data_IF_500411491045
#
_entry.id   IF_500411491045
#
_cell.length_a   1.000
_cell.length_b   1.000
_cell.length_c   1.000
_cell.angle_alpha   90.00
_cell.angle_beta   90.00
_cell.angle_gamma   90.00
#
_symmetry.space_group_name_H-M   'P 1'
#
loop_
_entity.id
_entity.type
_entity.pdbx_description
1 polymer ?
#
# COMPACT_ATOMS: atom_id res chain seq x y z
N UNK A 1 -35.60 -43.59 -25.41
CA UNK A 1 -36.08 -42.56 -24.39
C UNK A 1 -35.45 -42.97 -23.37
N UNK A 2 -35.26 -41.72 -22.73
CA UNK A 2 -34.01 -41.64 -21.63
C UNK A 2 -32.31 -41.49 -21.64
N UNK A 3 -31.66 -40.98 -21.28
CA UNK A 3 -31.44 -40.13 -20.04
C UNK A 3 -31.67 -39.07 -19.71
N UNK A 4 -32.33 -38.44 -18.74
CA UNK A 4 -32.15 -37.32 -17.73
C UNK A 4 -31.66 -37.35 -16.20
N UNK A 5 -30.63 -37.51 -16.61
CA UNK A 5 -29.41 -37.49 -15.11
C UNK A 5 -28.30 -37.29 -14.51
N UNK A 6 -28.03 -35.74 -15.53
CA UNK A 6 -26.94 -35.12 -16.01
C UNK A 6 -27.15 -33.60 -16.13
N UNK A 7 -28.23 -33.11 -14.96
CA UNK A 7 -28.00 -31.71 -14.86
C UNK A 7 -28.26 -31.51 -13.52
N UNK A 8 -28.54 -31.96 -12.51
CA UNK A 8 -28.39 -31.32 -11.09
C UNK A 8 -27.67 -31.56 -10.40
N UNK A 9 -26.04 -31.74 -10.77
CA UNK A 9 -24.80 -31.65 -9.74
C UNK A 9 -23.82 -30.13 -10.09
N UNK A 10 -24.54 -29.04 -11.23
CA UNK A 10 -23.81 -27.97 -11.10
C UNK A 10 -24.47 -27.04 -10.59
N UNK A 11 -25.90 -26.68 -10.20
CA UNK A 11 -26.42 -25.70 -9.38
C UNK A 11 -26.08 -25.70 -7.84
N UNK A 12 -25.69 -26.64 -7.02
CA UNK A 12 -25.13 -27.09 -5.91
C UNK A 12 -23.58 -26.39 -5.10
N UNK A 13 -22.82 -25.87 -6.07
CA UNK A 13 -21.98 -25.04 -6.35
C UNK A 13 -21.50 -23.65 -5.60
N UNK A 14 -22.76 -23.12 -5.98
CA UNK A 14 -22.86 -21.55 -5.35
C UNK A 14 -23.38 -21.14 -4.44
N UNK A 15 -23.24 -21.70 -3.43
CA UNK A 15 -22.97 -21.44 -1.66
C UNK A 15 -21.56 -20.97 -1.49
N UNK A 16 -20.76 -20.54 -2.53
CA UNK A 16 -19.12 -19.29 -2.26
C UNK A 16 -19.60 -18.27 -1.22
N UNK A 17 -19.40 -18.38 -0.01
CA UNK A 17 -19.76 -17.83 1.22
C UNK A 17 -19.23 -16.25 0.11
N UNK A 18 -20.41 -15.07 -0.30
CA UNK A 18 -20.08 -14.10 -0.43
C UNK A 18 -19.82 -13.77 0.66
N UNK A 19 -18.21 -13.74 1.55
CA UNK A 19 -17.77 -12.49 2.01
C UNK A 19 -17.85 -11.21 1.60
N UNK A 20 -18.92 -10.56 2.04
CA UNK A 20 -19.10 -9.14 1.21
C UNK A 20 -18.04 -8.89 1.29
N UNK A 21 -17.13 -7.86 -0.06
CA UNK A 21 -16.16 -7.61 -0.21
C UNK A 21 -15.93 -6.08 0.55
N UNK A 22 -14.77 -5.95 0.85
CA UNK A 22 -14.50 -4.76 2.28
C UNK A 22 -14.85 -3.77 1.82
N UNK A 23 -15.51 -3.15 2.59
CA UNK A 23 -16.53 -1.72 2.13
C UNK A 23 -15.04 -0.80 2.02
N UNK A 24 -14.13 -0.57 3.19
CA UNK A 24 -13.10 -0.25 1.62
C UNK A 24 -11.52 -0.85 1.38
N UNK A 25 -11.62 -0.57 0.54
CA UNK A 25 -10.51 -0.92 -0.71
C UNK A 25 -9.68 -0.80 -1.25
N UNK A 26 -8.32 -1.23 -1.56
CA UNK A 26 -7.06 -0.84 -2.44
C UNK A 26 -7.09 -1.15 -3.51
N UNK A 27 -7.16 -0.27 -4.58
CA UNK A 27 -8.04 -0.40 -5.80
C UNK A 27 -6.61 -0.49 -6.94
N UNK A 28 -5.27 0.59 -6.52
CA UNK A 28 -4.69 0.61 -7.35
C UNK A 28 -3.47 1.02 -6.72
N UNK A 29 -2.00 0.78 -6.86
CA UNK A 29 -0.59 1.44 -6.81
C UNK A 29 -0.11 1.96 -7.77
N UNK A 30 0.97 3.25 -7.37
CA UNK A 30 1.04 4.10 -8.04
C UNK A 30 2.32 4.64 -7.54
N UNK A 31 3.65 5.07 -7.65
CA UNK A 31 4.98 5.59 -7.66
C UNK A 31 4.46 7.10 -7.40
N UNK A 32 4.63 7.44 -6.17
CA UNK A 32 5.02 8.64 -5.36
C UNK A 32 6.32 9.48 -6.45
N UNK A 33 5.31 11.05 -6.49
CA UNK A 33 6.54 11.84 -7.73
C UNK A 33 7.56 12.26 -6.30
N UNK A 34 8.55 13.27 -6.52
CA UNK A 34 9.94 13.22 -6.13
C UNK A 34 9.18 14.49 -4.83
N UNK A 35 7.68 14.86 -4.50
CA UNK A 35 7.30 16.08 -3.80
C UNK A 35 6.35 15.30 -2.78
N UNK A 36 5.84 13.40 -3.05
CA UNK A 36 5.19 12.68 -2.24
C UNK A 36 3.48 13.07 -3.03
N UNK A 37 3.81 13.44 -4.19
CA UNK A 37 2.57 14.03 -5.08
C UNK A 37 1.92 12.21 -5.79
N UNK A 38 0.95 11.52 -6.08
CA UNK A 38 0.80 10.71 -6.64
C UNK A 38 -1.02 11.07 -7.73
N UNK A 39 0.08 11.32 -8.87
CA UNK A 39 -0.86 11.48 -9.86
C UNK A 39 -2.42 10.64 -10.48
N UNK A 40 -3.08 11.61 -10.45
CA UNK A 40 -4.03 10.81 -11.31
C UNK A 40 -3.92 9.96 -12.30
N UNK A 41 -3.05 10.63 -13.28
CA UNK A 41 -3.00 9.76 -15.00
C UNK A 41 -1.40 9.12 -14.98
N UNK A 42 -0.99 9.18 -13.65
CA UNK A 42 -0.12 7.93 -13.59
C UNK A 42 -0.03 6.52 -13.70
N UNK A 43 0.48 5.72 -14.60
CA UNK A 43 -0.12 4.22 -14.95
C UNK A 43 0.00 3.35 -13.06
N UNK A 44 -0.46 2.89 -12.94
CA UNK A 44 -1.03 1.42 -12.59
C UNK A 44 0.30 0.77 -12.70
N UNK A 45 1.10 0.67 -11.67
CA UNK A 45 2.39 -0.35 -11.35
C UNK A 45 1.91 -1.74 -10.75
N UNK A 46 3.00 -2.77 -11.18
CA UNK A 46 2.38 -4.32 -10.88
C UNK A 46 3.23 -4.84 -10.03
N UNK A 47 4.69 -3.96 -10.42
CA UNK A 47 6.23 -4.38 -9.84
C UNK A 47 6.93 -3.42 -10.10
N UNK A 48 7.95 -3.64 -9.25
CA UNK A 48 9.50 -2.47 -9.17
C UNK A 48 10.53 -3.03 -8.91
N UNK A 49 11.81 -2.05 -8.45
CA UNK A 49 13.13 -2.29 -8.27
C UNK A 49 13.47 -1.38 -7.20
N UNK A 50 14.46 -1.66 -6.28
CA UNK A 50 15.48 -1.65 -5.33
C UNK A 50 16.60 -1.83 -5.36
N UNK A 51 17.30 -0.81 -5.71
CA UNK A 51 18.84 -1.25 -5.38
C UNK A 51 19.30 -0.85 -3.58
N UNK A 52 19.61 -2.09 -2.90
CA UNK A 52 19.65 -1.94 -1.34
C UNK A 52 20.54 -1.34 -0.95
N UNK A 53 21.84 -1.20 -1.80
CA UNK A 53 23.14 -0.15 -1.96
C UNK A 53 22.64 1.00 -1.25
N UNK A 54 21.41 1.80 -1.79
CA UNK A 54 21.18 2.94 -1.94
C UNK A 54 19.88 3.19 -1.16
N UNK A 55 18.95 2.14 -1.06
CA UNK A 55 17.68 2.90 -0.77
C UNK A 55 17.35 1.59 0.61
N UNK A 56 16.69 2.38 1.67
CA UNK A 56 16.46 1.36 2.99
C UNK A 56 14.71 1.16 3.05
N UNK A 57 13.88 1.88 1.99
CA UNK A 57 12.65 2.15 1.96
C UNK A 57 12.09 1.90 0.38
N UNK A 58 10.60 1.52 0.09
CA UNK A 58 10.41 1.21 -0.84
C UNK A 58 8.66 2.05 -0.60
N UNK A 59 8.29 3.25 -1.33
CA UNK A 59 7.40 4.26 -1.39
C UNK A 59 6.59 3.74 -1.78
N UNK A 60 5.41 3.66 -1.96
CA UNK A 60 4.28 3.30 -2.89
C UNK A 60 2.72 4.42 -2.27
N UNK A 61 2.41 4.63 -3.57
CA UNK A 61 1.12 5.24 -3.47
C UNK A 61 -0.15 4.47 -3.71
N UNK A 62 -1.15 4.66 -2.78
CA UNK A 62 -2.32 3.12 -3.08
C UNK A 62 -3.69 4.46 -3.45
N UNK A 63 -4.42 3.91 -3.93
CA UNK A 63 -5.83 4.69 -4.14
C UNK A 63 -6.70 3.75 -3.52
N UNK A 64 -7.48 4.06 -2.58
CA UNK A 64 -7.97 3.28 -1.80
C UNK A 64 -9.80 4.12 -1.58
N UNK A 65 -10.76 3.16 -2.63
CA UNK A 65 -12.25 3.42 -1.86
C UNK A 65 -12.83 3.16 -0.63
N UNK A 66 -13.51 4.24 -0.17
CA UNK A 66 -14.64 3.66 0.96
C UNK A 66 -16.06 4.03 0.51
N UNK A 67 -16.32 2.53 0.02
CA UNK A 67 -17.79 2.31 0.15
C UNK A 67 -18.70 2.15 1.12
N UNK A 68 -18.11 2.57 2.47
CA UNK A 68 -19.21 2.55 3.52
C UNK A 68 -19.83 4.09 3.38
N UNK A 69 -20.73 4.21 3.36
CA UNK A 69 -22.09 5.05 3.74
C UNK A 69 -22.36 4.70 4.66
N UNK A 70 -22.72 6.03 5.59
CA UNK A 70 -24.22 5.99 7.21
C UNK A 70 -25.33 5.94 6.13
N UNK A 71 -26.29 5.48 6.99
CA UNK A 71 -27.86 6.07 6.33
C UNK A 71 -28.14 7.22 7.48
N UNK A 72 -28.65 8.74 6.79
CA UNK A 72 -28.60 9.86 7.38
C UNK A 72 -29.71 9.38 8.61
N UNK A 73 -29.45 10.22 9.78
CA UNK A 73 -30.30 9.99 10.90
C UNK A 73 -30.91 11.50 11.14
N UNK A 74 -31.92 11.69 10.71
CA UNK A 74 -33.04 13.23 10.77
C UNK A 74 -33.84 12.69 11.85
N UNK A 75 -34.07 14.16 12.87
CA UNK A 75 -34.58 14.26 13.86
C UNK A 75 -35.49 15.19 13.43
N UNK A 76 -36.46 15.72 13.69
CA UNK A 76 -37.44 16.40 12.98
C UNK A 76 -37.08 17.02 11.66
N UNK A 77 -36.66 16.47 10.80
CA UNK A 77 -36.27 17.02 9.68
C UNK A 77 -35.00 18.15 9.30
N UNK A 78 -34.18 17.56 10.56
CA UNK A 78 -32.84 18.38 10.66
C UNK A 78 -31.49 17.27 10.98
N UNK A 79 -30.99 17.70 9.73
CA UNK A 79 -29.86 16.08 9.78
C UNK A 79 -28.92 16.72 10.35
N UNK A 80 -28.76 15.57 11.69
CA UNK A 80 -27.60 15.40 12.55
C UNK A 80 -26.32 15.12 12.19
N UNK A 81 -26.25 14.71 11.21
CA UNK A 81 -24.83 14.59 10.42
C UNK A 81 -24.54 15.33 9.42
N UNK A 82 -23.36 15.53 9.91
CA UNK A 82 -22.53 16.37 8.06
C UNK A 82 -23.16 15.94 7.22
N UNK A 83 -23.41 16.52 5.81
CA UNK A 83 -23.79 16.82 4.71
C UNK A 83 -23.11 15.15 4.04
N UNK A 84 -23.58 14.45 2.79
CA UNK A 84 -22.76 13.43 1.86
C UNK A 84 -21.60 13.68 1.37
N UNK A 85 -20.51 12.75 1.93
CA UNK A 85 -18.42 13.05 1.05
C UNK A 85 -18.33 13.88 2.37
N UNK A 86 -18.50 14.31 3.04
CA UNK A 86 -17.44 15.45 4.00
C UNK A 86 -17.26 14.52 5.56
N UNK A 87 -16.56 14.36 6.52
CA UNK A 87 -16.92 13.74 7.90
C UNK A 87 -17.65 13.08 8.18
N UNK A 88 -17.66 12.57 9.96
CA UNK A 88 -19.20 12.42 10.36
C UNK A 88 -19.09 11.03 10.82
N UNK A 89 -19.70 10.37 11.21
CA UNK A 89 -19.75 9.05 12.06
C UNK A 89 -19.42 8.02 11.01
N UNK A 90 -19.29 7.85 9.89
CA UNK A 90 -18.65 6.88 8.81
C UNK A 90 -17.10 7.65 8.39
N UNK A 91 -16.72 8.20 8.78
CA UNK A 91 -15.25 8.67 8.53
C UNK A 91 -14.41 7.46 9.02
N UNK A 92 -13.64 6.85 8.01
CA UNK A 92 -13.30 5.58 8.57
C UNK A 92 -11.28 6.18 8.85
N UNK A 93 -10.95 6.06 9.97
CA UNK A 93 -9.76 5.93 10.66
C UNK A 93 -9.06 5.25 10.34
N UNK A 94 -7.82 5.28 9.30
CA UNK A 94 -6.81 4.11 9.16
C UNK A 94 -5.89 4.02 10.14
N UNK A 95 -5.36 3.56 10.88
CA UNK A 95 -4.82 3.39 12.21
C UNK A 95 -3.12 2.76 12.05
N UNK A 96 -3.31 1.62 11.12
CA UNK A 96 -2.31 0.26 10.92
C UNK A 96 -2.09 0.01 9.47
N UNK A 97 -0.56 -0.12 9.23
CA UNK A 97 -0.84 -0.49 8.12
C UNK A 97 -0.33 -2.33 8.48
N UNK A 98 -0.39 -3.18 7.85
CA UNK A 98 0.33 -4.59 8.21
C UNK A 98 0.93 -5.07 6.92
N UNK A 99 2.25 -5.41 6.93
CA UNK A 99 2.93 -5.86 6.04
C UNK A 99 3.77 -7.38 6.26
N UNK A 100 3.31 -7.94 5.36
CA UNK A 100 3.82 -9.67 5.02
C UNK A 100 4.79 -9.77 3.95
N UNK A 101 5.70 -10.33 3.91
CA UNK A 101 6.83 -10.56 2.96
C UNK A 101 6.93 -11.70 2.67
N UNK A 102 7.26 -12.21 1.41
CA UNK A 102 7.56 -13.51 0.95
C UNK A 102 8.88 -13.01 -0.12
N UNK A 103 10.04 -13.75 -0.14
CA UNK A 103 11.15 -13.79 -0.58
C UNK A 103 12.00 -15.33 -1.11
N UNK A 104 12.47 -15.89 -1.92
CA UNK A 104 13.18 -17.21 -1.93
C UNK A 104 14.10 -16.89 -0.87
N UNK A 105 14.66 -16.14 -1.27
CA UNK A 105 16.58 -16.37 -0.98
C UNK A 105 16.99 -15.22 0.23
N UNK A 106 15.30 -14.51 1.05
CA UNK A 106 15.92 -14.00 1.98
C UNK A 106 14.50 -13.65 2.76
N UNK A 107 15.06 -14.49 4.31
CA UNK A 107 13.58 -14.06 5.28
C UNK A 107 13.50 -12.57 6.04
N UNK A 108 12.40 -11.70 5.17
CA UNK A 108 12.10 -11.03 5.90
C UNK A 108 11.24 -10.69 7.34
N UNK A 109 11.42 -9.98 7.92
CA UNK A 109 10.37 -9.89 9.35
C UNK A 109 8.65 -9.25 8.97
N UNK A 110 8.04 -9.83 9.06
CA UNK A 110 6.38 -9.30 8.77
C UNK A 110 6.57 -8.41 9.68
N UNK A 111 5.58 -7.16 9.65
CA UNK A 111 5.38 -6.21 10.80
C UNK A 111 4.14 -5.69 10.37
N UNK A 112 4.12 -4.73 12.10
CA UNK A 112 2.90 -3.54 11.51
C UNK A 112 3.17 -2.46 11.78
N UNK A 113 2.95 -0.97 11.01
CA UNK A 113 3.17 0.29 11.37
C UNK A 113 2.30 1.12 11.58
N UNK A 114 2.10 1.97 12.53
CA UNK A 114 1.14 2.70 13.02
C UNK A 114 1.07 3.72 11.97
N UNK A 115 -0.10 3.84 11.15
CA UNK A 115 -0.38 4.75 10.39
C UNK A 115 -1.60 5.53 10.71
N UNK A 116 -1.88 6.67 10.27
CA UNK A 116 -2.79 8.00 10.03
C UNK A 116 -3.33 8.21 9.02
N UNK A 117 -4.74 7.84 8.96
CA UNK A 117 -5.38 8.92 7.64
C UNK A 117 -6.90 8.51 7.98
N UNK A 118 -7.30 9.51 7.20
CA UNK A 118 -8.69 9.88 7.19
C UNK A 118 -9.27 9.75 5.95
N UNK A 119 -10.61 8.81 5.83
CA UNK A 119 -11.01 8.13 5.12
C UNK A 119 -12.91 8.78 4.60
N UNK A 120 -13.03 9.85 3.83
CA UNK A 120 -14.24 10.30 4.04
C UNK A 120 -15.18 8.93 3.62
N UNK A 121 -16.76 8.98 4.29
CA UNK A 121 -18.04 8.29 3.39
C UNK A 121 -17.87 8.30 2.47
N UNK A 122 -18.01 7.01 1.63
CA UNK A 122 -18.48 6.90 0.01
C UNK A 122 -17.40 7.53 -1.03
N UNK A 123 -16.07 7.53 -0.44
CA UNK A 123 -15.56 8.32 -1.04
C UNK A 123 -14.52 7.65 -2.17
N UNK A 124 -14.09 7.64 -3.43
CA UNK A 124 -13.27 6.73 -4.63
C UNK A 124 -11.78 7.71 -4.50
N UNK A 125 -10.70 7.01 -4.28
CA UNK A 125 -9.27 7.67 -5.25
C UNK A 125 -8.77 8.22 -4.24
N UNK A 126 -9.17 7.61 -2.95
CA UNK A 126 -8.40 8.67 -1.65
C UNK A 126 -6.80 8.07 -1.89
N UNK A 127 -5.75 8.72 -1.83
CA UNK A 127 -4.72 8.54 -1.83
C UNK A 127 -3.92 8.04 -0.70
N UNK A 128 -3.38 7.44 -0.17
CA UNK A 128 -2.44 6.80 1.04
C UNK A 128 -1.43 6.55 0.45
N UNK A 129 0.08 6.93 0.85
CA UNK A 129 1.39 7.02 0.74
C UNK A 129 2.23 6.21 1.75
N UNK A 130 2.53 5.36 1.32
CA UNK A 130 3.27 4.53 2.88
C UNK A 130 4.38 3.97 2.33
N UNK A 131 5.59 3.75 3.14
CA UNK A 131 6.80 2.78 2.49
C UNK A 131 6.32 1.77 3.06
N UNK A 132 6.31 0.48 2.40
CA UNK A 132 6.04 -0.66 2.29
C UNK A 132 7.46 -1.92 2.93
N UNK A 133 8.11 -1.07 3.23
CA UNK A 133 9.75 -2.41 3.70
C UNK A 133 9.94 -1.56 5.00
N UNK A 134 9.78 -1.87 6.38
CA UNK A 134 9.57 -1.65 8.02
C UNK A 134 11.58 -1.19 7.57
N UNK A 135 11.74 -0.94 8.88
CA UNK A 135 12.98 -0.87 8.87
C UNK A 135 14.10 -1.93 9.50
N UNK A 136 13.36 -2.78 10.14
CA UNK A 136 13.55 -4.27 9.92
C UNK A 136 13.87 -5.17 9.07
N UNK A 137 12.76 -5.02 8.05
CA UNK A 137 13.18 -5.72 6.77
C UNK A 137 14.27 -5.42 5.94
N UNK A 138 14.01 -4.11 5.94
CA UNK A 138 14.70 -3.20 5.07
C UNK A 138 16.42 -3.79 5.45
N UNK A 139 16.74 -4.03 6.74
CA UNK A 139 18.07 -4.52 7.20
C UNK A 139 18.28 -5.86 6.96
N UNK A 140 17.35 -6.27 6.96
CA UNK A 140 17.77 -8.08 6.56
C UNK A 140 17.80 -8.49 5.31
N UNK A 141 17.05 -7.47 4.38
CA UNK A 141 17.00 -7.38 2.79
C UNK A 141 18.58 -6.90 2.29
N UNK A 142 18.93 -5.83 3.16
CA UNK A 142 20.52 -5.42 3.08
C UNK A 142 21.11 -6.42 3.66
N UNK A 143 21.52 -7.29 4.32
CA UNK A 143 22.56 -8.09 4.92
C UNK A 143 22.37 -9.60 4.38
N UNK A 144 20.78 -9.86 3.62
CA UNK A 144 20.84 -11.22 3.21
C UNK A 144 21.38 -11.12 0.95
N UNK A 145 21.60 -10.09 1.22
CA UNK A 145 22.08 -10.29 -0.69
C UNK A 145 23.56 -9.58 -0.47
N UNK A 146 24.28 -10.31 -1.19
CA UNK A 146 25.47 -9.70 -1.88
C UNK A 146 25.87 -8.87 -2.95
N UNK A 147 27.17 -8.84 -3.21
CA UNK A 147 27.36 -7.41 -3.79
C UNK A 147 27.79 -8.37 -5.77
N UNK A 148 26.11 -7.72 -6.46
CA UNK A 148 25.90 -7.96 -7.80
C UNK A 148 24.70 -9.04 -7.73
N UNK A 149 24.15 -9.70 -6.46
CA UNK A 149 22.94 -10.15 -6.64
C UNK A 149 21.92 -9.90 -6.56
N UNK A 150 20.72 -10.30 -6.95
CA UNK A 150 19.30 -9.98 -6.68
C UNK A 150 18.23 -11.13 -6.18
N UNK A 151 17.27 -10.47 -5.45
CA UNK A 151 16.15 -11.51 -4.73
C UNK A 151 14.39 -10.47 -5.11
N UNK A 152 13.49 -11.67 -5.86
CA UNK A 152 12.30 -10.56 -5.94
C UNK A 152 11.57 -11.21 -4.62
N UNK A 153 11.36 -9.90 -4.22
CA UNK A 153 10.39 -9.50 -2.96
C UNK A 153 8.97 -9.54 -2.93
N UNK A 154 8.25 -10.29 -2.57
CA UNK A 154 6.61 -10.12 -2.68
C UNK A 154 6.28 -9.16 -0.98
N UNK A 155 5.55 -8.12 -1.01
CA UNK A 155 5.02 -7.48 -0.26
C UNK A 155 3.64 -7.53 -0.09
N UNK A 156 2.61 -8.15 0.88
CA UNK A 156 1.36 -8.06 0.91
C UNK A 156 1.03 -7.25 2.13
N UNK A 157 0.17 -6.48 1.43
CA UNK A 157 -0.08 -4.88 2.61
C UNK A 157 -1.57 -4.94 2.87
N UNK A 158 -2.23 -4.59 3.96
CA UNK A 158 -3.61 -4.53 4.37
C UNK A 158 -3.45 -2.93 5.21
N UNK A 159 -4.20 -2.52 4.57
CA UNK A 159 -4.48 -0.93 6.15
C UNK A 159 -5.78 -1.76 6.87
N UNK A 160 -5.64 -1.18 8.64
CA UNK A 160 -6.62 -1.72 9.28
C UNK A 160 -6.82 -0.20 9.96
N UNK A 161 -8.31 -0.21 10.50
CA UNK A 161 -8.37 0.90 11.47
C UNK A 161 -9.90 0.52 11.94
N UNK A 162 -10.24 2.03 12.24
CA UNK A 162 -11.90 1.96 12.95
C UNK A 162 -12.81 3.31 12.11
N UNK A 163 -13.95 3.09 12.09
CA UNK A 163 -15.11 4.26 11.88
C UNK A 163 -15.28 5.09 13.05
N UNK A 164 -15.43 6.45 12.74
CA UNK A 164 -15.89 7.17 13.58
C UNK A 164 -16.72 6.86 14.49
N UNK A 165 -17.28 6.30 14.59
CA UNK A 165 -18.88 5.77 14.98
C UNK A 165 -18.84 4.51 15.27
N UNK A 166 -19.63 3.79 16.59
CA UNK A 166 -19.45 2.53 16.96
C UNK A 166 -18.07 1.15 16.94
N UNK A 167 -17.34 2.24 16.80
CA UNK A 167 -15.84 1.29 17.76
C UNK A 167 -16.03 -0.04 15.94
N UNK A 168 -16.36 0.28 15.14
CA UNK A 168 -16.46 -0.93 14.27
C UNK A 168 -14.93 -0.59 13.77
N UNK A 169 -14.17 -1.90 13.93
CA UNK A 169 -13.09 -2.00 13.00
C UNK A 169 -13.27 -2.36 11.39
N UNK A 170 -12.55 -1.86 10.84
CA UNK A 170 -12.22 -2.49 9.40
C UNK A 170 -10.87 -2.68 9.26
N UNK A 171 -10.73 -3.45 8.11
CA UNK A 171 -9.33 -4.39 7.48
C UNK A 171 -9.42 -3.68 5.63
N UNK A 172 -9.15 -3.38 4.78
CA UNK A 172 -8.99 -3.77 3.18
C UNK A 172 -8.77 -4.98 2.93
N UNK A 173 -8.83 -5.03 1.63
CA UNK A 173 -8.19 -6.29 1.18
C UNK A 173 -7.13 -6.36 0.83
N UNK A 174 -6.65 -7.40 1.28
CA UNK A 174 -4.82 -7.74 0.86
C UNK A 174 -4.57 -7.56 -0.94
N UNK A 175 -2.89 -6.41 -0.49
CA UNK A 175 -3.29 -6.52 -1.94
C UNK A 175 -1.27 -7.15 -2.15
N UNK A 176 -1.15 -7.79 -3.17
CA UNK A 176 0.37 -8.32 -3.29
C UNK A 176 0.90 -6.72 -4.49
N UNK A 177 2.26 -6.90 -3.98
CA UNK A 177 3.53 -6.50 -4.62
C UNK A 177 4.55 -6.63 -4.89
N UNK A 178 4.99 -7.51 -5.64
CA UNK A 178 6.10 -7.26 -6.32
C UNK A 178 7.27 -6.58 -6.61
N UNK A 179 8.85 -6.43 -5.79
CA UNK A 179 9.71 -5.78 -6.47
C UNK A 179 10.81 -6.71 -6.34
N UNK A 180 11.71 -6.40 -7.67
CA UNK A 180 13.08 -6.90 -7.44
C UNK A 180 14.03 -6.20 -6.61
N UNK A 181 14.57 -6.78 -5.76
CA UNK A 181 15.45 -6.42 -4.67
C UNK A 181 17.16 -6.46 -5.39
N UNK A 182 18.13 -6.00 -5.65
CA UNK A 182 19.43 -6.21 -5.80
C UNK A 182 20.25 -5.25 -5.20
N UNK A 183 21.51 -5.26 -4.94
CA UNK A 183 22.54 -4.94 -4.45
C UNK A 183 23.83 -4.51 -5.28
N UNK A 184 23.89 -3.27 -5.77
CA UNK A 184 24.83 -2.72 -7.02
C UNK A 184 25.64 -1.37 -6.36
N UNK A 185 26.89 -1.62 -6.13
CA UNK A 185 27.36 0.32 -6.38
C UNK A 185 27.27 0.41 -7.53
N UNK A 186 27.25 1.40 -7.91
CA UNK A 186 26.76 2.61 -9.18
C UNK A 186 28.25 3.49 -8.85
N UNK A 187 28.90 3.38 -8.00
CA UNK A 187 30.20 4.40 -7.76
C UNK A 187 29.77 5.86 -7.67
N UNK A 188 28.80 6.03 -6.96
CA UNK A 188 28.22 7.57 -6.43
C UNK A 188 28.87 8.10 -6.00
N UNK A 189 29.24 8.96 -5.71
CA UNK A 189 30.35 10.05 -4.80
C UNK A 189 29.55 10.65 -3.48
N UNK A 190 30.19 10.51 -2.62
CA UNK A 190 30.08 11.15 -1.33
C UNK A 190 30.04 12.39 -1.73
N UNK A 191 29.03 13.73 -0.96
CA UNK A 191 28.67 14.96 -1.19
C UNK A 191 29.53 15.19 -0.12
N UNK A 192 30.24 16.41 -0.94
CA UNK A 192 30.89 17.74 -0.47
C UNK A 192 30.61 18.11 1.16
N UNK A 193 31.48 18.34 1.82
CA UNK A 193 31.16 19.01 3.14
C UNK A 193 30.30 20.00 3.09
N UNK A 194 28.80 20.21 4.03
CA UNK A 194 28.08 21.08 3.67
C UNK A 194 27.02 21.08 2.75
N UNK A 195 27.32 19.86 2.22
CA UNK A 195 26.42 19.75 0.47
C UNK A 195 25.66 18.64 1.04
N UNK A 196 24.04 18.93 0.32
CA UNK A 196 23.29 17.65 0.68
C UNK A 196 22.79 17.34 -0.17
N UNK A 197 22.84 15.84 -0.60
CA UNK A 197 22.05 15.19 -1.83
C UNK A 197 21.15 15.82 -2.35
N UNK A 198 20.52 15.89 -3.58
CA UNK A 198 19.19 16.24 -4.29
C UNK A 198 18.19 15.25 -3.91
N UNK A 199 17.35 15.73 -4.00
CA UNK A 199 16.16 14.94 -3.57
C UNK A 199 15.51 14.15 -4.92
N UNK A 200 15.47 13.04 -4.60
CA UNK A 200 15.32 11.69 -5.75
C UNK A 200 13.60 11.29 -5.29
N UNK A 201 13.27 11.05 -6.29
CA UNK A 201 11.57 9.87 -5.82
C UNK A 201 12.05 8.87 -5.90
N UNK A 202 11.26 8.69 -5.06
CA UNK A 202 9.94 8.28 -4.56
C UNK A 202 9.96 9.59 -3.20
N UNK A 203 9.16 10.62 -3.13
CA UNK A 203 9.02 11.56 -1.85
C UNK A 203 10.49 12.08 -1.38
N UNK A 204 10.87 12.47 -2.43
CA UNK A 204 12.32 13.05 -1.90
C UNK A 204 13.69 12.42 -1.48
N UNK A 205 13.32 10.83 -1.52
CA UNK A 205 14.55 10.22 -0.67
C UNK A 205 16.24 11.03 -0.69
N UNK A 206 16.64 11.44 0.12
CA UNK A 206 18.04 11.62 -0.17
C UNK A 206 19.02 10.63 -0.23
N UNK A 207 18.42 9.55 -0.28
CA UNK A 207 19.21 7.88 -0.76
C UNK A 207 18.89 7.07 -2.11
N UNK A 208 17.77 7.89 -2.69
CA UNK A 208 17.56 6.89 -3.36
C UNK A 208 17.38 5.19 -3.54
N UNK A 209 17.55 4.76 -4.96
CA UNK A 209 17.76 3.33 -5.37
C UNK A 209 16.75 2.82 -5.39
N UNK A 210 15.42 3.31 -5.56
CA UNK A 210 13.77 2.76 -5.89
C UNK A 210 13.76 3.35 -7.22
N UNK A 211 13.31 2.42 -8.14
CA UNK A 211 12.73 2.56 -10.12
C UNK A 211 14.48 3.27 -10.66
N UNK A 212 15.59 2.72 -10.19
CA UNK A 212 16.15 3.34 -10.66
C UNK A 212 16.72 5.00 -10.48
N UNK A 213 16.23 5.83 -9.65
CA UNK A 213 16.24 6.91 -9.11
C UNK A 213 17.46 7.07 -8.08
N UNK A 214 18.15 7.85 -8.67
CA UNK A 214 19.47 7.61 -7.63
C UNK A 214 19.96 9.27 -7.22
N UNK A 215 20.19 9.63 -6.04
CA UNK A 215 21.24 11.29 -5.80
C UNK A 215 22.36 11.59 -6.77
N UNK A 216 22.82 12.55 -6.99
CA UNK A 216 23.76 13.33 -7.19
C UNK A 216 25.02 12.63 -6.57
N UNK A 217 25.00 12.76 -4.97
CA UNK A 217 25.82 12.29 -4.31
C UNK A 217 24.82 11.67 -3.43
N UNK A 218 26.06 10.93 -2.46
CA UNK A 218 25.41 10.33 -1.22
C UNK A 218 26.07 10.34 0.25
N UNK A 219 25.32 11.17 1.33
CA UNK A 219 26.02 10.97 2.44
C UNK A 219 27.38 10.13 3.01
#
# INVERSE_FOLDING_TARGET
>A
MKPFFIAAALSLGLCSCSESAPAIQITQIKFPSVTCEVEDDAPAIARGSLNVQYGQSYVLGFLVNNGYQQTAVDVGDIPLEPGEGSGGAATAFVKTLRLSYSSPDVSLPDGEVNYTAGLSPGSQDNVLVANVLTAEAAEELANGLAEGEFTEVTVTVQFAGEYGSGHKNFETNELEYSFTAFKRNLGIATCAPGTLPDPVAPCGSSRGGQENNYPTCVL
#
